data_IF_735151771270
#
_entry.id   IF_735151771270
#
_cell.length_a   1.000
_cell.length_b   1.000
_cell.length_c   1.000
_cell.angle_alpha   90.00
_cell.angle_beta   90.00
_cell.angle_gamma   90.00
#
_symmetry.space_group_name_H-M   'P 1'
#
loop_
_entity.id
_entity.type
_entity.pdbx_description
1 polymer ?
#
# COMPACT_ATOMS: atom_id res chain seq x y z
N UNK A 1 4.37 -10.60 25.11
CA UNK A 1 3.52 -9.21 25.41
C UNK A 1 2.11 -8.68 24.57
N UNK A 2 1.15 -8.38 25.97
CA UNK A 2 -0.53 -8.36 25.11
C UNK A 2 -0.01 -6.74 24.95
N UNK A 3 -0.90 -6.45 24.21
CA UNK A 3 -1.33 -5.21 23.38
C UNK A 3 -2.57 -4.81 24.00
N UNK A 4 -2.62 -3.52 24.43
CA UNK A 4 -4.28 -3.31 24.87
C UNK A 4 -4.62 -2.01 24.66
N UNK A 5 -3.61 -1.22 23.70
CA UNK A 5 -4.28 0.45 23.06
C UNK A 5 -4.19 0.14 21.63
N UNK A 6 -5.54 -0.63 21.64
CA UNK A 6 -6.09 -0.74 20.17
C UNK A 6 -6.75 0.49 19.62
N UNK A 7 -7.51 1.26 20.58
CA UNK A 7 -8.25 2.64 20.87
C UNK A 7 -6.66 3.90 19.61
N UNK A 8 -5.82 4.13 20.35
CA UNK A 8 -4.85 4.59 19.79
C UNK A 8 -4.08 4.32 18.39
N UNK A 9 -4.03 3.09 18.10
CA UNK A 9 -3.37 2.78 16.98
C UNK A 9 -3.40 0.76 17.15
N UNK A 10 -3.68 0.38 15.44
CA UNK A 10 -3.86 -1.25 15.72
C UNK A 10 -2.75 -1.82 14.51
N UNK A 11 -2.27 -2.88 15.38
CA UNK A 11 -1.13 -3.95 14.29
C UNK A 11 -1.56 -3.65 13.17
N UNK A 12 -0.99 -3.12 11.81
CA UNK A 12 -1.16 -3.64 10.75
C UNK A 12 -1.69 -4.79 10.31
N UNK A 13 -2.63 -5.09 9.65
CA UNK A 13 -2.82 -6.63 9.31
C UNK A 13 -1.86 -7.40 8.18
N UNK A 14 -1.47 -8.88 8.28
CA UNK A 14 -0.43 -9.08 7.46
C UNK A 14 -0.48 -9.10 5.95
N UNK A 15 -1.97 -9.16 5.73
CA UNK A 15 -2.33 -9.06 4.16
C UNK A 15 -2.35 -7.49 3.55
N UNK A 16 -2.36 -6.59 4.58
CA UNK A 16 -2.28 -5.10 4.32
C UNK A 16 -0.68 -5.05 4.15
N UNK A 17 -0.08 -5.61 4.85
CA UNK A 17 1.34 -5.30 4.61
C UNK A 17 1.79 -6.21 3.67
N UNK A 18 1.36 -7.27 3.60
CA UNK A 18 1.76 -8.55 2.01
C UNK A 18 1.27 -7.31 0.84
N UNK A 19 0.42 -6.52 0.83
CA UNK A 19 0.04 -5.51 -0.57
C UNK A 19 0.61 -4.34 -0.73
N UNK A 20 1.15 -3.90 0.57
CA UNK A 20 1.79 -2.78 0.54
C UNK A 20 3.25 -3.10 -0.06
N UNK A 21 4.11 -3.98 0.45
CA UNK A 21 5.23 -4.43 0.52
C UNK A 21 5.82 -4.01 -1.20
N UNK A 22 5.22 -4.15 -2.29
CA UNK A 22 5.45 -4.45 -3.22
C UNK A 22 5.98 -2.82 -4.36
N UNK A 23 5.15 -1.73 -3.62
CA UNK A 23 4.71 -0.62 -3.77
C UNK A 23 6.30 0.39 -2.72
N UNK A 24 6.55 -0.11 -1.75
CA UNK A 24 7.22 0.32 -0.55
C UNK A 24 9.42 0.04 -1.29
N UNK A 25 8.96 -1.12 -2.24
CA UNK A 25 10.12 -2.16 -2.77
C UNK A 25 10.23 -1.45 -4.13
N UNK A 26 10.11 -2.58 -5.54
CA UNK A 26 10.19 -2.35 -6.49
C UNK A 26 9.12 -1.79 -7.33
N UNK A 27 8.14 -1.46 -7.39
CA UNK A 27 6.75 -0.47 -7.93
C UNK A 27 6.77 0.30 -6.88
N UNK A 28 7.92 1.45 -7.17
CA UNK A 28 8.14 2.84 -6.00
C UNK A 28 7.93 4.00 -7.18
N UNK A 29 7.42 3.75 -8.96
CA UNK A 29 6.78 4.73 -9.38
C UNK A 29 5.62 5.98 -8.90
N UNK A 30 6.27 6.90 -9.80
CA UNK A 30 5.30 8.07 -9.04
C UNK A 30 4.12 7.85 -10.14
N UNK A 31 3.04 7.51 -9.68
CA UNK A 31 1.40 7.88 -10.30
C UNK A 31 1.25 8.46 -11.55
N UNK A 32 1.83 9.40 -11.29
CA UNK A 32 1.53 10.73 -12.40
C UNK A 32 3.17 10.80 -13.34
N UNK A 33 3.62 9.83 -13.26
CA UNK A 33 4.41 9.74 -14.31
C UNK A 33 3.81 8.72 -15.63
N UNK A 34 3.92 8.97 -17.00
CA UNK A 34 3.67 8.51 -18.18
C UNK A 34 4.77 7.02 -18.66
N UNK A 35 5.55 6.87 -17.68
CA UNK A 35 6.03 5.37 -17.83
C UNK A 35 5.83 4.35 -17.37
N UNK A 36 5.67 3.32 -17.92
CA UNK A 36 5.31 1.61 -17.43
C UNK A 36 4.78 1.46 -15.84
N UNK A 37 6.18 2.44 -15.18
CA UNK A 37 6.21 2.06 -13.68
C UNK A 37 5.06 2.86 -12.73
N UNK A 38 4.91 3.78 -13.41
CA UNK A 38 4.04 5.12 -12.90
C UNK A 38 2.33 4.95 -13.00
N UNK A 39 2.45 4.48 -14.24
CA UNK A 39 1.05 3.80 -15.22
C UNK A 39 0.74 2.58 -13.93
N UNK A 40 1.77 1.82 -13.47
CA UNK A 40 1.28 0.42 -12.21
C UNK A 40 0.69 1.13 -11.12
N UNK A 41 1.38 1.59 -11.07
CA UNK A 41 1.31 3.12 -9.35
C UNK A 41 0.28 3.23 -9.52
N UNK A 42 -0.26 4.04 -10.78
CA UNK A 42 -1.78 4.69 -10.82
C UNK A 42 -2.97 3.88 -10.57
N UNK A 43 -2.63 2.46 -11.22
CA UNK A 43 -3.86 1.25 -11.34
C UNK A 43 -3.84 1.25 -9.89
N UNK A 44 -2.83 0.90 -9.31
CA UNK A 44 -3.24 0.41 -7.42
C UNK A 44 -3.72 1.42 -6.81
N UNK A 45 -3.20 2.31 -6.79
CA UNK A 45 -4.18 3.56 -6.43
C UNK A 45 -5.62 3.63 -7.04
N UNK A 46 -6.24 4.12 -8.10
CA UNK A 46 -7.37 3.69 -8.06
C UNK A 46 -8.03 2.32 -7.83
N UNK A 47 -7.80 1.53 -8.31
CA UNK A 47 -8.24 -0.39 -7.36
C UNK A 47 -8.37 0.35 -6.09
N UNK A 48 -7.33 0.61 -5.15
CA UNK A 48 -7.83 0.92 -3.83
C UNK A 48 -8.79 1.58 -3.64
N UNK A 49 -9.44 2.99 -4.74
CA UNK A 49 -10.26 3.92 -4.24
C UNK A 49 -12.04 3.24 -4.68
N UNK A 50 -11.80 2.24 -5.32
CA UNK A 50 -12.46 1.56 -6.08
C UNK A 50 -13.43 0.20 -5.12
N UNK A 51 -12.70 -0.67 -4.85
CA UNK A 51 -12.51 -1.62 -3.72
C UNK A 51 -12.98 -1.32 -2.20
#
# INVERSE_FOLDING_TARGET
>A
MIYLDNNATTQIHPEVLAAMQPWLGEKYGNPSSMHRLGQESRQAVEQARYE
#
